data_IF_727536967256
#
_entry.id   IF_727536967256
#
_cell.length_a   1.000
_cell.length_b   1.000
_cell.length_c   1.000
_cell.angle_alpha   90.00
_cell.angle_beta   90.00
_cell.angle_gamma   90.00
#
_symmetry.space_group_name_H-M   'P 1'
#
loop_
_entity.id
_entity.type
_entity.pdbx_description
1 polymer ?
#
# COMPACT_ATOMS: atom_id res chain seq x y z
N UNK A 1 -9.38 5.51 9.98
CA UNK A 1 -8.65 4.64 9.46
C UNK A 1 -7.79 3.96 10.32
N UNK A 2 -7.62 2.22 10.17
CA UNK A 2 -7.05 1.14 11.09
C UNK A 2 -6.05 0.76 10.44
N UNK A 3 -4.90 0.86 10.93
CA UNK A 3 -3.48 0.55 10.11
C UNK A 3 -2.47 -0.13 11.35
N UNK A 4 -1.97 -1.14 11.11
CA UNK A 4 -1.63 -2.18 12.15
C UNK A 4 0.12 -2.70 11.10
N UNK A 5 0.59 -2.87 11.73
CA UNK A 5 1.67 -4.09 11.61
C UNK A 5 1.42 -5.66 12.53
N UNK A 6 1.68 -6.71 12.06
CA UNK A 6 1.67 -8.05 12.95
C UNK A 6 3.37 -8.44 12.45
N UNK A 7 3.73 -8.99 13.86
CA UNK A 7 4.78 -9.86 13.66
C UNK A 7 4.33 -11.26 14.31
N UNK A 8 5.06 -12.47 13.82
CA UNK A 8 5.21 -13.71 14.14
C UNK A 8 6.22 -14.21 14.35
N UNK A 9 7.08 -14.66 15.74
CA UNK A 9 8.36 -15.16 16.24
C UNK A 9 9.07 -13.90 16.26
N UNK A 10 8.99 -12.60 16.71
CA UNK A 10 9.69 -11.17 16.66
C UNK A 10 10.00 -10.80 14.74
N UNK A 11 9.70 -11.75 13.64
CA UNK A 11 9.67 -11.28 12.58
C UNK A 11 8.30 -10.15 12.37
N UNK A 12 8.59 -9.35 11.93
CA UNK A 12 7.19 -8.22 10.96
C UNK A 12 7.07 -8.98 9.66
N UNK A 13 5.66 -9.53 9.63
CA UNK A 13 5.58 -10.51 8.98
C UNK A 13 4.66 -9.50 7.60
N UNK A 14 3.64 -8.43 8.67
CA UNK A 14 3.02 -7.17 8.01
C UNK A 14 3.22 -6.21 8.67
N UNK A 15 3.67 -4.83 7.46
CA UNK A 15 3.77 -3.52 7.40
C UNK A 15 2.80 -2.72 7.77
N UNK A 16 2.31 -1.95 8.05
CA UNK A 16 1.61 -1.06 8.38
C UNK A 16 0.26 -1.10 7.16
N UNK A 17 -0.57 -2.21 7.66
CA UNK A 17 -1.44 -3.14 7.26
C UNK A 17 -2.93 -2.21 7.47
N UNK A 18 -3.65 -1.92 6.06
CA UNK A 18 -4.72 -1.55 6.15
C UNK A 18 -5.69 -2.36 5.33
N UNK A 19 -6.45 -3.26 6.39
CA UNK A 19 -7.34 -4.18 5.87
C UNK A 19 -8.27 -3.61 4.41
N UNK A 20 -9.08 -2.25 4.87
CA UNK A 20 -9.77 -1.55 4.28
C UNK A 20 -9.22 -0.78 2.71
N UNK A 21 -7.81 -0.39 2.73
CA UNK A 21 -7.19 -0.16 1.84
C UNK A 21 -7.27 -1.31 0.77
N UNK A 22 -7.10 -2.76 1.17
CA UNK A 22 -6.55 -3.74 0.30
C UNK A 22 -7.79 -4.62 0.05
N UNK A 23 -9.22 -4.29 0.57
CA UNK A 23 -10.35 -5.12 -0.08
C UNK A 23 -11.52 -4.38 0.06
N UNK A 24 -11.51 -3.16 1.16
CA UNK A 24 -12.37 -2.12 0.89
C UNK A 24 -13.60 -2.86 2.07
N UNK A 25 -14.95 -2.01 2.12
CA UNK A 25 -15.96 -2.12 3.32
C UNK A 25 -16.68 -3.25 3.39
N UNK A 26 -16.25 -4.35 4.26
CA UNK A 26 -17.27 -5.55 4.30
C UNK A 26 -16.82 -6.86 3.74
N UNK A 27 -15.51 -6.72 3.40
CA UNK A 27 -15.28 -7.83 2.51
C UNK A 27 -13.98 -8.45 3.15
N UNK A 28 -14.25 -9.70 3.11
CA UNK A 28 -13.25 -11.03 3.78
C UNK A 28 -12.13 -10.80 3.05
N UNK A 29 -11.03 -10.69 4.20
CA UNK A 29 -9.61 -10.81 3.73
C UNK A 29 -8.95 -11.75 4.73
N UNK A 30 -8.21 -13.05 3.17
CA UNK A 30 -7.22 -14.24 4.51
C UNK A 30 -5.91 -14.05 3.53
N UNK A 31 -5.27 -14.26 4.88
CA UNK A 31 -3.33 -14.23 4.48
C UNK A 31 -3.43 -15.74 4.71
N UNK A 32 -2.74 -16.09 3.47
CA UNK A 32 -2.61 -17.70 3.53
C UNK A 32 -0.53 -17.46 3.24
N UNK A 33 0.06 -18.43 3.81
CA UNK A 33 1.34 -19.19 3.47
C UNK A 33 2.18 -18.17 4.38
N UNK A 34 1.81 -17.69 5.63
CA UNK A 34 2.78 -17.33 6.82
C UNK A 34 3.53 -18.36 7.16
N UNK A 35 4.86 -18.98 6.86
CA UNK A 35 5.50 -19.73 7.43
C UNK A 35 6.43 -19.40 8.34
N UNK A 36 6.81 -19.85 9.24
CA UNK A 36 7.26 -19.78 10.55
C UNK A 36 7.72 -21.28 11.28
N UNK A 37 8.78 -20.97 11.44
CA UNK A 37 9.74 -21.75 12.50
C UNK A 37 9.60 -21.86 14.10
N UNK A 38 8.80 -22.62 14.70
CA UNK A 38 8.36 -23.19 16.18
C UNK A 38 9.99 -23.40 16.88
N UNK A 39 10.38 -22.56 17.44
CA UNK A 39 11.37 -23.06 18.67
C UNK A 39 10.97 -24.63 19.47
N UNK A 40 12.03 -24.93 20.03
CA UNK A 40 11.97 -26.12 21.15
C UNK A 40 10.37 -26.23 21.73
N UNK A 41 10.41 -24.79 22.71
CA UNK A 41 9.10 -24.31 23.40
C UNK A 41 8.02 -24.74 22.69
N UNK A 42 7.79 -25.00 21.58
CA UNK A 42 6.74 -25.48 20.97
C UNK A 42 5.90 -24.28 21.22
N UNK A 43 6.01 -22.62 21.02
CA UNK A 43 5.09 -21.88 21.70
C UNK A 43 5.33 -20.87 19.88
N UNK A 44 4.05 -20.66 19.44
CA UNK A 44 4.17 -19.76 18.50
C UNK A 44 3.04 -17.88 18.82
N UNK A 45 4.26 -17.14 19.17
CA UNK A 45 3.69 -16.10 19.23
C UNK A 45 3.77 -14.95 17.83
N UNK A 46 1.97 -14.52 17.71
CA UNK A 46 1.90 -13.79 16.98
C UNK A 46 1.90 -12.21 18.05
N UNK A 47 2.08 -11.44 17.83
CA UNK A 47 2.65 -9.94 17.91
C UNK A 47 1.16 -8.98 16.85
N UNK A 48 0.50 -8.37 17.40
CA UNK A 48 -0.35 -7.28 16.93
C UNK A 48 0.39 -5.78 17.67
N UNK A 49 0.56 -4.98 16.71
CA UNK A 49 0.84 -3.40 16.94
C UNK A 49 0.00 -2.60 16.34
N UNK A 50 -0.94 -1.41 16.72
CA UNK A 50 -1.32 -0.20 16.13
C UNK A 50 -0.36 0.41 15.86
N UNK A 51 -0.66 0.78 14.35
CA UNK A 51 -0.12 2.17 14.41
C UNK A 51 -1.08 3.30 13.91
N UNK A 52 -2.32 2.96 13.43
CA UNK A 52 -3.40 3.83 13.69
C UNK A 52 -4.26 3.29 14.07
N UNK A 53 -4.98 3.66 15.29
CA UNK A 53 -6.27 2.44 15.73
C UNK A 53 -5.25 1.27 16.26
N UNK A 54 -6.98 0.10 16.85
CA UNK A 54 -6.53 -1.12 17.22
C UNK A 54 -6.52 -1.89 16.06
N UNK A 55 -5.70 -3.23 16.08
CA UNK A 55 -5.19 -3.81 15.08
C UNK A 55 -6.75 -4.72 14.90
N UNK A 56 -7.22 -5.71 14.03
CA UNK A 56 -8.60 -6.84 14.29
C UNK A 56 -8.21 -7.98 13.84
N UNK A 57 -8.88 -8.90 13.86
CA UNK A 57 -8.77 -9.96 13.46
C UNK A 57 -9.52 -11.31 13.23
N UNK A 58 -10.23 -11.65 12.46
CA UNK A 58 -11.42 -12.59 12.50
C UNK A 58 -10.80 -13.82 13.15
N UNK A 59 -10.27 -14.35 12.81
CA UNK A 59 -9.84 -16.37 13.08
C UNK A 59 -8.27 -16.27 12.46
N UNK A 60 -7.74 -16.54 13.06
CA UNK A 60 -6.18 -17.94 12.77
C UNK A 60 -5.97 -19.65 13.05
N UNK A 61 -5.96 -19.83 11.78
CA UNK A 61 -5.86 -20.97 11.68
C UNK A 61 -4.09 -21.47 11.54
N UNK A 62 -3.57 -22.03 12.48
CA UNK A 62 -2.76 -22.89 12.64
C UNK A 62 -2.59 -24.45 12.21
N UNK A 63 -1.55 -24.58 10.82
CA UNK A 63 -1.27 -26.12 10.41
C UNK A 63 0.25 -26.08 10.34
N UNK A 64 0.66 -27.49 10.32
CA UNK A 64 1.57 -28.13 10.82
C UNK A 64 1.83 -28.07 9.16
N UNK A 65 3.35 -27.22 8.92
CA UNK A 65 3.79 -27.19 7.07
C UNK A 65 4.16 -28.80 6.74
N UNK A 66 3.92 -29.07 5.43
CA UNK A 66 4.48 -30.58 4.94
C UNK A 66 6.33 -30.12 5.11
N UNK A 67 6.85 -31.15 5.80
CA UNK A 67 8.46 -31.15 5.73
C UNK A 67 8.55 -31.12 4.14
N UNK A 68 8.76 -30.00 3.90
CA UNK A 68 9.44 -29.73 2.50
C UNK A 68 10.88 -29.22 3.44
N UNK A 69 11.58 -30.59 2.86
CA UNK A 69 13.08 -29.96 2.84
C UNK A 69 13.18 -28.33 2.18
N UNK A 70 12.77 -27.20 2.89
CA UNK A 70 13.32 -26.36 2.62
C UNK A 70 14.58 -26.11 1.27
N UNK A 71 14.79 -26.33 0.63
CA UNK A 71 16.12 -26.11 -0.57
C UNK A 71 16.94 -24.65 0.49
N UNK A 72 17.10 -24.65 1.80
CA UNK A 72 18.20 -24.01 2.71
C UNK A 72 18.85 -23.69 1.41
N UNK A 73 18.20 -22.25 1.30
CA UNK A 73 18.78 -21.22 0.14
C UNK A 73 20.39 -21.62 -0.16
N UNK A 74 19.89 -21.97 -1.55
CA UNK A 74 21.82 -22.49 -1.85
C UNK A 74 22.64 -21.44 -1.84
N UNK A 75 22.72 -20.81 -0.55
CA UNK A 75 23.45 -19.73 -0.56
C UNK A 75 25.22 -20.12 -1.18
N UNK A 76 25.45 -19.87 -2.52
CA UNK A 76 26.51 -19.77 -2.30
C UNK A 76 27.15 -18.67 -1.52
N UNK A 77 28.10 -19.04 -1.04
CA UNK A 77 29.40 -18.77 -0.22
C UNK A 77 30.39 -18.36 -0.61
N UNK A 78 30.92 -17.15 -1.12
CA UNK A 78 31.73 -16.80 -1.73
C UNK A 78 32.80 -16.60 -0.39
N UNK A 79 34.37 -16.67 -0.58
CA UNK A 79 34.99 -16.69 0.73
C UNK A 79 36.10 -15.64 0.01
N UNK A 80 36.00 -14.14 0.37
CA UNK A 80 36.84 -13.29 0.38
C UNK A 80 38.33 -14.15 0.53
N UNK A 81 39.55 -13.84 -0.80
CA UNK A 81 40.64 -14.68 -0.45
C UNK A 81 41.88 -13.92 0.03
N UNK A 82 41.24 -12.25 0.29
CA UNK A 82 41.80 -11.16 1.04
C UNK A 82 41.25 -10.86 2.44
N UNK A 83 40.32 -11.31 2.83
CA UNK A 83 39.89 -11.00 4.17
C UNK A 83 39.47 -12.51 4.89
N UNK A 84 39.13 -13.66 4.24
CA UNK A 84 38.52 -14.64 5.15
C UNK A 84 36.97 -14.38 5.44
N UNK A 85 36.16 -13.21 4.52
CA UNK A 85 34.99 -12.72 4.90
C UNK A 85 33.90 -13.35 3.96
N UNK A 86 32.89 -13.76 4.51
CA UNK A 86 32.01 -15.22 4.14
C UNK A 86 31.05 -13.89 3.19
N UNK A 87 30.86 -13.81 2.60
CA UNK A 87 29.71 -12.92 1.19
C UNK A 87 28.93 -13.55 1.15
N UNK A 88 27.88 -13.24 1.70
CA UNK A 88 26.23 -14.07 0.87
C UNK A 88 25.80 -13.29 -0.22
N UNK A 89 25.79 -14.48 -1.13
CA UNK A 89 25.07 -14.16 -2.34
C UNK A 89 24.05 -14.59 -2.96
N UNK A 90 23.02 -13.69 -3.09
CA UNK A 90 21.29 -14.29 -3.37
C UNK A 90 21.93 -15.28 -5.14
N UNK A 91 21.01 -16.19 -4.75
CA UNK A 91 20.88 -17.34 -5.80
C UNK A 91 20.75 -16.13 -7.38
N UNK A 92 21.00 -16.80 -8.26
CA UNK A 92 21.03 -16.15 -9.57
C UNK A 92 19.42 -16.49 -9.95
N UNK A 93 18.46 -17.10 -9.65
CA UNK A 93 17.11 -17.37 -9.81
C UNK A 93 16.78 -16.22 -8.77
N UNK A 94 17.19 -16.25 -7.92
CA UNK A 94 16.41 -15.08 -7.06
C UNK A 94 16.53 -13.72 -7.66
N UNK A 95 17.58 -13.38 -8.11
CA UNK A 95 18.21 -12.26 -8.56
C UNK A 95 16.81 -11.88 -9.89
N UNK A 96 16.91 -13.28 -10.88
CA UNK A 96 15.89 -12.64 -12.12
C UNK A 96 14.90 -12.35 -11.51
N UNK A 97 14.00 -13.64 -10.44
CA UNK A 97 12.49 -13.27 -10.29
C UNK A 97 12.43 -12.04 -9.37
N UNK A 98 13.52 -11.29 -8.66
CA UNK A 98 13.62 -9.77 -8.05
C UNK A 98 13.57 -9.14 -9.57
N UNK A 99 14.26 -9.24 -10.08
CA UNK A 99 14.62 -8.09 -11.28
C UNK A 99 13.23 -8.18 -12.01
N UNK A 100 12.81 -9.11 -12.13
CA UNK A 100 11.37 -9.19 -13.09
C UNK A 100 9.76 -8.55 -12.36
N UNK A 101 10.34 -8.97 -10.88
CA UNK A 101 9.32 -8.07 -9.74
C UNK A 101 9.29 -6.67 -10.30
N UNK A 102 10.45 -6.26 -10.01
CA UNK A 102 10.88 -4.95 -9.54
C UNK A 102 10.92 -3.74 -10.71
N UNK A 103 11.24 -4.90 -11.95
CA UNK A 103 10.44 -3.71 -13.09
C UNK A 103 9.17 -3.88 -13.46
N UNK A 104 8.12 -4.49 -12.50
CA UNK A 104 6.46 -4.90 -13.12
C UNK A 104 6.20 -3.56 -12.28
N UNK A 105 6.48 -3.70 -11.55
CA UNK A 105 6.23 -2.47 -10.05
C UNK A 105 6.74 -1.13 -10.36
N UNK A 106 7.90 -0.83 -11.23
CA UNK A 106 8.55 0.19 -11.41
C UNK A 106 7.80 0.61 -12.88
N UNK A 107 6.92 -0.55 -13.78
CA UNK A 107 6.25 0.55 -14.78
C UNK A 107 5.02 0.71 -14.35
N UNK A 108 4.48 0.28 -13.22
CA UNK A 108 3.14 0.48 -12.61
C UNK A 108 3.29 1.57 -12.11
N UNK A 109 3.91 2.13 -11.14
CA UNK A 109 4.66 3.37 -10.41
C UNK A 109 4.43 4.39 -11.48
N UNK A 110 5.30 4.37 -12.69
CA UNK A 110 5.54 5.15 -13.84
C UNK A 110 4.01 5.41 -14.42
N UNK A 111 3.13 4.31 -14.76
CA UNK A 111 1.63 4.32 -15.16
C UNK A 111 0.73 5.30 -13.92
N UNK A 112 0.64 4.91 -13.26
CA UNK A 112 0.00 5.90 -11.56
C UNK A 112 0.51 7.02 -12.01
N UNK A 113 1.51 7.03 -11.39
CA UNK A 113 2.28 8.85 -11.74
C UNK A 113 1.57 9.68 -12.90
N UNK A 114 1.63 9.14 -13.89
CA UNK A 114 1.04 9.52 -15.15
C UNK A 114 0.06 9.53 -15.07
N UNK A 115 -1.26 9.08 -14.74
CA UNK A 115 -2.24 8.83 -14.77
C UNK A 115 -2.87 10.03 -13.27
N UNK A 116 -2.26 9.99 -12.36
CA UNK A 116 -2.42 11.44 -11.43
C UNK A 116 -1.93 12.16 -11.86
N UNK A 117 -1.04 12.96 -12.49
CA UNK A 117 -0.63 14.05 -12.72
C UNK A 117 -1.80 14.40 -14.23
N UNK A 118 -2.25 13.52 -14.57
CA UNK A 118 -3.07 13.79 -15.88
C UNK A 118 -4.78 14.02 -14.93
N UNK A 119 -5.18 13.46 -13.75
CA UNK A 119 -6.61 13.72 -13.19
C UNK A 119 -5.73 14.84 -12.24
N UNK A 120 -4.42 15.45 -11.85
CA UNK A 120 -4.85 16.72 -11.72
C UNK A 120 -4.94 17.88 -12.51
N UNK A 121 -4.52 17.80 -13.37
CA UNK A 121 -4.59 18.73 -14.47
C UNK A 121 -6.55 19.00 -15.02
N UNK A 122 -6.60 17.86 -15.22
CA UNK A 122 -8.18 17.83 -15.22
C UNK A 122 -9.00 18.38 -14.18
N UNK A 123 -8.73 18.03 -13.07
CA UNK A 123 -9.54 18.70 -11.94
C UNK A 123 -9.04 20.51 -11.89
N UNK A 124 -8.07 20.71 -12.13
CA UNK A 124 -7.38 22.32 -11.68
C UNK A 124 -8.32 22.94 -13.31
N UNK A 125 -8.32 22.21 -14.55
CA UNK A 125 -9.38 22.98 -15.71
C UNK A 125 -10.79 23.38 -15.50
N UNK A 126 -11.18 22.18 -14.89
CA UNK A 126 -12.20 22.08 -14.41
C UNK A 126 -12.94 23.27 -13.25
N UNK A 127 -11.90 22.86 -12.28
CA UNK A 127 -12.42 24.21 -11.27
C UNK A 127 -11.91 25.54 -11.71
N UNK A 128 -11.22 25.85 -12.65
CA UNK A 128 -10.54 27.18 -13.28
C UNK A 128 -12.26 27.59 -14.02
N UNK A 129 -12.82 27.03 -14.81
CA UNK A 129 -14.22 26.74 -15.31
C UNK A 129 -15.28 27.15 -14.33
N UNK A 130 -15.37 26.23 -13.79
CA UNK A 130 -16.35 26.48 -12.30
C UNK A 130 -16.24 28.09 -12.03
N UNK A 131 -14.90 28.32 -11.49
CA UNK A 131 -14.74 29.76 -11.07
C UNK A 131 -15.35 30.78 -11.78
N UNK A 132 -14.40 30.68 -13.18
CA UNK A 132 -14.87 32.02 -14.24
C UNK A 132 -16.84 31.60 -14.23
N UNK A 133 -17.60 30.23 -14.00
CA UNK A 133 -19.15 30.51 -14.66
C UNK A 133 -19.82 30.98 -12.71
N UNK A 134 -19.01 30.90 -11.77
CA UNK A 134 -19.41 31.53 -10.48
C UNK A 134 -19.24 33.25 -11.09
N UNK A 135 -18.37 33.30 -11.58
CA UNK A 135 -17.84 35.14 -11.00
C UNK A 135 -18.97 35.75 -12.43
N UNK A 136 -19.32 35.22 -13.41
CA UNK A 136 -20.52 35.31 -14.08
C UNK A 136 -22.03 35.45 -13.73
N UNK A 137 -22.26 34.17 -12.50
CA UNK A 137 -23.50 34.18 -12.30
C UNK A 137 -23.35 35.54 -11.41
N UNK A 138 -22.46 35.81 -10.22
CA UNK A 138 -22.32 36.83 -9.71
C UNK A 138 -23.04 38.11 -10.35
N UNK A 139 -22.22 38.39 -11.54
CA UNK A 139 -22.65 39.38 -12.61
C UNK A 139 -23.87 39.65 -12.59
N UNK A 140 -24.52 38.22 -13.63
CA UNK A 140 -25.70 38.81 -13.52
C UNK A 140 -26.55 38.76 -12.31
N UNK A 141 -26.37 38.05 -11.43
CA UNK A 141 -27.24 38.18 -9.87
C UNK A 141 -27.15 39.76 -9.90
N UNK A 142 -25.89 40.56 -10.02
CA UNK A 142 -26.22 41.75 -9.62
C UNK A 142 -27.03 42.95 -10.46
N UNK A 143 -26.81 42.37 -11.95
CA UNK A 143 -27.20 43.49 -13.02
C UNK A 143 -29.00 42.96 -12.58
N UNK A 144 -29.41 41.74 -12.11
CA UNK A 144 -30.92 41.76 -12.11
C UNK A 144 -31.48 42.27 -10.98
N UNK A 145 -30.39 42.33 -9.69
CA UNK A 145 -30.81 43.34 -8.50
C UNK A 145 -30.70 44.73 -8.47
N UNK A 146 -29.91 44.95 -9.44
CA UNK A 146 -29.89 46.82 -10.01
C UNK A 146 -30.97 47.54 -10.63
N UNK A 147 -31.63 46.09 -11.72
CA UNK A 147 -32.74 45.98 -12.75
C UNK A 147 -33.89 46.09 -11.40
N UNK A 148 -33.92 44.96 -10.73
CA UNK A 148 -35.11 44.93 -9.84
C UNK A 148 -35.37 46.10 -8.92
N UNK A 149 -34.12 46.95 -8.35
CA UNK A 149 -34.45 47.93 -7.93
C UNK A 149 -34.78 49.37 -8.68
N UNK A 150 -34.61 49.59 -9.56
CA UNK A 150 -34.93 50.88 -10.73
C UNK A 150 -36.09 50.33 -10.92
N UNK A 151 -36.83 49.46 -10.59
CA UNK A 151 -38.45 48.87 -11.46
C UNK A 151 -39.13 48.92 -10.35
N UNK A 152 -38.45 48.78 -8.61
CA UNK A 152 -39.41 48.93 -7.83
C UNK A 152 -39.34 50.77 -7.04
N UNK A 153 -38.89 51.29 -7.57
CA UNK A 153 -38.47 52.74 -7.71
C UNK A 153 -38.86 53.79 -8.13
N UNK A 154 -39.58 53.71 -9.08
CA UNK A 154 -40.51 54.09 -10.11
C UNK A 154 -42.30 53.90 -9.75
#
# INVERSE_FOLDING_TARGET
MRVFNVFIQEEKVLSDFDIFAVVGANKPLQLVDSRVSVKEDGVVVIRFEGVNGSPVVSGIGIRRAPNVSVPKLVVEHFKCNNCDAEIEVPSAQMKLMQTKSTAKYEKKIQELTTQCQLKTKECYEAWMSLTAANEELDKVMMDLDNVTFRTLSQ
#
